data_IF_500009667186
#
_entry.id   IF_500009667186
#
_cell.length_a   1.000
_cell.length_b   1.000
_cell.length_c   1.000
_cell.angle_alpha   90.00
_cell.angle_beta   90.00
_cell.angle_gamma   90.00
#
_symmetry.space_group_name_H-M   'P 1'
#
loop_
_entity.id
_entity.type
_entity.pdbx_description
1 polymer ?
#
# COMPACT_ATOMS: atom_id res chain seq x y z
N UNK A 1 43.64 -5.31 23.21
CA UNK A 1 42.26 -5.03 22.69
C UNK A 1 41.79 -5.98 22.18
N UNK A 2 40.86 -6.62 22.40
CA UNK A 2 39.94 -7.49 22.00
C UNK A 2 39.24 -7.66 20.47
N UNK A 3 40.21 -8.31 19.57
CA UNK A 3 39.24 -7.90 18.36
C UNK A 3 38.16 -8.04 17.90
N UNK A 4 36.97 -7.33 17.21
CA UNK A 4 35.98 -7.75 17.06
C UNK A 4 35.53 -9.72 15.99
N UNK A 5 34.76 -10.09 16.40
CA UNK A 5 34.65 -11.19 15.58
C UNK A 5 33.76 -10.69 13.96
N UNK A 6 34.02 -11.40 13.13
CA UNK A 6 33.82 -10.92 11.93
C UNK A 6 32.03 -10.98 12.07
N UNK A 7 31.40 -12.37 12.70
CA UNK A 7 29.76 -11.83 13.06
C UNK A 7 29.79 -10.47 13.64
N UNK A 8 30.51 -10.04 14.58
CA UNK A 8 29.78 -8.75 15.05
C UNK A 8 29.97 -7.72 14.13
N UNK A 9 30.89 -7.88 13.32
CA UNK A 9 31.30 -6.14 12.33
C UNK A 9 29.69 -6.49 11.63
N UNK A 10 29.63 -7.64 10.70
CA UNK A 10 28.10 -8.14 10.08
C UNK A 10 27.38 -7.38 10.75
N UNK A 11 27.10 -8.26 12.19
CA UNK A 11 25.74 -7.54 12.86
C UNK A 11 25.71 -6.28 12.80
N UNK A 12 26.47 -5.35 13.09
CA UNK A 12 26.68 -3.64 13.40
C UNK A 12 26.35 -3.10 11.81
N UNK A 13 27.03 -3.57 10.70
CA UNK A 13 26.86 -3.00 9.65
C UNK A 13 25.10 -3.58 8.90
N UNK A 14 24.56 -4.55 9.32
CA UNK A 14 22.89 -4.91 9.32
C UNK A 14 21.89 -3.94 10.05
N UNK A 15 22.43 -3.61 11.33
CA UNK A 15 21.62 -2.99 12.39
C UNK A 15 21.79 -1.46 11.37
N UNK A 16 23.21 -0.74 10.96
CA UNK A 16 23.54 0.07 10.34
C UNK A 16 22.43 0.42 9.17
N UNK A 17 22.12 -1.05 8.45
CA UNK A 17 21.08 -0.49 7.02
C UNK A 17 20.37 -0.63 7.25
N UNK A 18 19.28 -1.73 8.30
CA UNK A 18 17.91 -1.39 9.51
C UNK A 18 17.70 -0.16 9.84
N UNK A 19 18.54 0.57 10.48
CA UNK A 19 18.54 1.71 11.00
C UNK A 19 18.09 3.03 9.58
N UNK A 20 18.73 2.77 8.56
CA UNK A 20 18.69 3.77 7.55
C UNK A 20 17.37 3.35 6.79
N UNK A 21 17.33 1.77 6.85
CA UNK A 21 16.16 1.53 6.15
C UNK A 21 14.69 2.04 6.45
N UNK A 22 14.56 2.27 8.41
CA UNK A 22 13.57 2.65 9.19
C UNK A 22 13.39 4.05 8.79
N UNK A 23 13.57 5.03 8.28
CA UNK A 23 14.44 6.29 7.91
C UNK A 23 12.94 6.34 6.58
N UNK A 24 13.44 5.81 5.78
CA UNK A 24 12.74 5.91 4.85
C UNK A 24 11.70 5.32 4.42
N UNK A 25 10.95 5.64 3.12
CA UNK A 25 9.64 5.20 2.77
C UNK A 25 9.62 3.84 1.84
N UNK A 26 9.51 2.52 2.58
CA UNK A 26 9.95 1.31 2.12
C UNK A 26 9.27 0.73 0.69
N UNK A 27 10.00 0.66 -0.26
CA UNK A 27 8.73 -0.23 -1.60
C UNK A 27 9.21 -1.93 -1.16
N UNK A 28 8.52 -2.64 -1.31
CA UNK A 28 8.45 -3.78 -0.96
C UNK A 28 8.21 -4.38 -2.29
N UNK A 29 9.37 -5.72 -2.60
CA UNK A 29 9.26 -6.27 -3.88
C UNK A 29 9.32 -8.05 -3.53
N UNK A 30 8.42 -8.49 -3.68
CA UNK A 30 8.67 -9.92 -3.50
C UNK A 30 8.44 -10.86 -4.85
N UNK A 31 9.72 -11.24 -5.32
CA UNK A 31 9.65 -12.26 -6.52
C UNK A 31 9.01 -13.72 -6.08
N UNK A 32 8.72 -14.00 -7.05
CA UNK A 32 7.61 -15.30 -6.95
C UNK A 32 8.07 -16.11 -8.01
N UNK A 33 8.89 -17.06 -8.09
CA UNK A 33 9.52 -18.47 -9.31
C UNK A 33 8.33 -18.79 -9.61
N UNK A 34 7.92 -19.17 -10.92
CA UNK A 34 6.72 -19.41 -11.83
C UNK A 34 6.80 -21.01 -11.79
N UNK A 35 8.28 -21.54 -11.65
CA UNK A 35 7.90 -23.09 -11.37
C UNK A 35 9.48 -23.76 -11.10
N UNK A 36 9.66 -24.91 -10.32
CA UNK A 36 10.94 -25.31 -9.56
C UNK A 36 12.07 -25.38 -10.72
N UNK A 37 10.98 -26.68 -12.23
CA UNK A 37 12.22 -27.02 -13.12
C UNK A 37 12.89 -25.70 -14.18
N UNK A 38 12.75 -24.57 -13.94
CA UNK A 38 13.43 -23.85 -14.64
C UNK A 38 12.44 -23.34 -16.23
N UNK A 39 11.36 -24.51 -16.46
CA UNK A 39 10.92 -24.31 -17.75
C UNK A 39 10.42 -23.30 -17.92
N UNK A 40 10.81 -22.90 -19.59
CA UNK A 40 9.87 -21.42 -19.97
C UNK A 40 8.66 -21.81 -20.23
N UNK A 41 7.90 -20.59 -19.96
CA UNK A 41 6.14 -20.77 -20.12
C UNK A 41 5.64 -21.67 -19.45
N UNK A 42 6.08 -22.00 -18.32
CA UNK A 42 5.39 -23.47 -17.04
C UNK A 42 5.36 -22.78 -16.20
N UNK A 43 4.10 -22.34 -15.43
CA UNK A 43 3.51 -22.18 -14.27
C UNK A 43 3.13 -22.74 -12.97
N UNK A 44 3.69 -22.88 -12.14
CA UNK A 44 3.01 -24.00 -10.89
C UNK A 44 2.38 -23.40 -9.97
N UNK A 45 0.89 -23.52 -9.80
CA UNK A 45 0.00 -22.50 -8.92
C UNK A 45 0.00 -22.69 -7.45
N UNK A 46 0.48 -24.44 -7.45
CA UNK A 46 0.59 -24.88 -6.11
C UNK A 46 1.63 -23.92 -5.69
N UNK A 47 2.92 -24.04 -5.74
CA UNK A 47 4.08 -23.63 -5.79
C UNK A 47 4.38 -21.85 -5.50
N UNK A 48 3.69 -21.62 -6.63
CA UNK A 48 3.54 -19.72 -6.23
C UNK A 48 2.61 -19.98 -5.37
N UNK A 49 1.88 -20.49 -4.70
CA UNK A 49 0.54 -20.10 -3.73
C UNK A 49 1.01 -19.95 -2.21
N UNK A 50 1.91 -21.48 -2.50
CA UNK A 50 2.95 -21.67 -1.58
C UNK A 50 4.16 -20.68 -0.85
N UNK A 51 4.29 -20.63 -2.27
CA UNK A 51 5.56 -18.92 -2.24
C UNK A 51 4.52 -17.69 -1.26
N UNK A 52 3.54 -17.76 -2.18
CA UNK A 52 3.20 -16.34 -1.18
C UNK A 52 2.51 -16.33 0.00
N UNK A 53 2.46 -17.87 0.71
CA UNK A 53 2.27 -17.85 2.09
C UNK A 53 2.98 -17.97 2.92
N UNK A 54 4.17 -18.58 2.37
CA UNK A 54 5.41 -18.31 3.46
C UNK A 54 6.08 -17.07 3.08
N UNK A 55 5.72 -16.00 1.98
CA UNK A 55 6.29 -14.55 2.75
C UNK A 55 5.38 -13.68 2.84
N UNK A 56 4.57 -14.32 3.80
CA UNK A 56 3.24 -13.36 4.41
C UNK A 56 2.83 -12.88 3.36
N UNK A 57 2.04 -12.91 2.10
CA UNK A 57 1.89 -11.94 1.30
C UNK A 57 0.12 -12.35 1.44
N UNK A 58 -0.22 -12.94 1.94
CA UNK A 58 -1.87 -12.91 2.10
C UNK A 58 -2.28 -12.39 3.05
N UNK A 59 -1.42 -12.76 4.22
CA UNK A 59 -1.84 -12.01 5.31
C UNK A 59 -1.63 -10.20 5.43
N UNK A 60 -0.12 -10.09 4.42
CA UNK A 60 0.24 -9.08 4.63
C UNK A 60 -1.29 -7.97 3.78
N UNK A 61 -1.86 -8.43 2.85
CA UNK A 61 -2.90 -8.08 2.23
C UNK A 61 -4.11 -7.79 2.93
N UNK A 62 -4.36 -8.93 3.62
CA UNK A 62 -5.72 -8.72 4.71
C UNK A 62 -4.95 -7.78 5.66
N UNK A 63 -4.03 -7.62 5.99
CA UNK A 63 -3.49 -6.37 6.74
C UNK A 63 -3.60 -5.11 6.76
N UNK A 64 -3.28 -5.01 5.44
CA UNK A 64 -3.47 -3.46 5.16
C UNK A 64 -5.04 -3.10 4.55
N UNK A 65 -5.82 -4.23 3.83
CA UNK A 65 -7.21 -3.98 3.96
C UNK A 65 -8.00 -3.22 5.05
N UNK A 66 -7.65 -4.12 6.32
CA UNK A 66 -8.39 -3.72 7.26
C UNK A 66 -7.46 -2.22 8.06
N UNK A 67 -6.24 -1.88 7.50
CA UNK A 67 -5.43 -0.60 8.28
C UNK A 67 -6.15 0.37 7.30
N UNK A 68 -7.02 0.38 5.77
CA UNK A 68 -7.41 1.55 5.14
C UNK A 68 -6.22 1.97 4.34
N UNK A 69 -5.29 1.66 3.51
CA UNK A 69 -4.00 1.56 3.14
C UNK A 69 -3.78 2.82 2.15
N UNK A 70 -5.19 3.54 1.96
CA UNK A 70 -5.25 4.90 0.81
C UNK A 70 -5.82 5.89 1.86
N UNK A 71 -4.95 6.49 2.21
CA UNK A 71 -5.05 7.94 3.36
C UNK A 71 -4.89 9.25 2.62
N UNK A 72 -5.89 9.69 2.30
CA UNK A 72 -5.65 11.78 1.53
C UNK A 72 -6.08 12.36 2.38
N UNK A 73 -5.79 13.59 2.43
CA UNK A 73 -6.26 14.88 3.30
C UNK A 73 -7.27 14.94 2.61
N UNK A 74 -8.56 15.40 3.38
CA UNK A 74 -10.02 16.22 2.66
C UNK A 74 -9.72 17.07 1.61
N UNK A 75 -8.85 17.70 1.32
CA UNK A 75 -8.45 19.03 0.49
C UNK A 75 -8.54 18.00 -0.80
N UNK A 76 -7.60 16.94 -0.78
CA UNK A 76 -7.19 16.51 -2.09
C UNK A 76 -8.17 15.64 -2.67
N UNK A 77 -8.91 14.59 -1.36
CA UNK A 77 -9.99 13.91 -1.49
C UNK A 77 -11.29 15.10 -2.64
N UNK A 78 -11.50 15.82 -1.77
CA UNK A 78 -12.24 16.90 -2.15
C UNK A 78 -12.03 16.79 -4.05
N UNK A 79 -10.72 17.70 -3.99
CA UNK A 79 -10.72 17.88 -5.45
C UNK A 79 -10.37 16.73 -6.56
N UNK A 80 -10.25 15.47 -5.97
CA UNK A 80 -9.56 14.40 -6.71
C UNK A 80 -11.25 13.96 -7.58
N UNK A 81 -12.34 14.06 -5.99
CA UNK A 81 -13.94 13.43 -6.33
C UNK A 81 -14.68 13.84 -6.68
N UNK A 82 -14.76 15.16 -6.75
CA UNK A 82 -15.85 16.49 -6.92
C UNK A 82 -16.40 16.31 -8.28
N UNK A 83 -15.81 15.95 -9.20
CA UNK A 83 -16.14 15.35 -10.25
C UNK A 83 -17.24 14.75 -10.33
N UNK A 84 -17.47 13.99 -9.67
CA UNK A 84 -18.87 12.57 -9.36
C UNK A 84 -19.79 13.06 -8.61
N UNK A 85 -19.69 14.28 -8.30
CA UNK A 85 -20.71 15.11 -7.41
C UNK A 85 -20.88 16.66 -8.13
N UNK A 86 -22.36 16.53 -9.02
CA UNK A 86 -22.25 17.83 -9.87
C UNK A 86 -22.64 19.04 -8.97
N UNK A 87 -23.10 18.80 -7.87
CA UNK A 87 -23.61 19.88 -6.58
C UNK A 87 -22.60 20.40 -5.52
N UNK A 88 -21.36 19.89 -5.88
CA UNK A 88 -19.95 20.52 -5.74
C UNK A 88 -18.91 21.59 -6.06
N UNK A 89 -18.50 22.49 -5.54
CA UNK A 89 -18.22 23.94 -5.76
C UNK A 89 -16.88 23.61 -6.93
N UNK A 90 -17.37 24.07 -7.81
CA UNK A 90 -15.41 23.99 -8.51
C UNK A 90 -14.57 25.32 -8.03
N UNK A 91 -13.64 25.27 -7.72
CA UNK A 91 -12.72 26.01 -7.25
C UNK A 91 -12.95 26.77 -5.63
N UNK A 92 -13.13 25.72 -4.56
CA UNK A 92 -13.66 26.14 -3.48
C UNK A 92 -12.54 27.53 -2.82
N UNK A 93 -12.88 28.37 -1.85
CA UNK A 93 -11.84 29.33 -1.27
C UNK A 93 -11.03 28.89 -0.56
N UNK A 94 -10.15 29.61 -0.24
CA UNK A 94 -9.14 28.91 0.86
C UNK A 94 -9.97 28.71 2.18
N UNK A 95 -10.67 29.18 2.71
CA UNK A 95 -11.87 29.07 3.87
C UNK A 95 -12.98 28.26 4.04
N UNK A 96 -12.63 27.10 2.87
CA UNK A 96 -13.64 25.78 2.84
C UNK A 96 -13.53 24.91 3.66
N UNK A 97 -14.72 24.68 4.12
CA UNK A 97 -14.28 23.04 5.95
C UNK A 97 -14.42 21.93 4.42
N UNK A 98 -13.20 21.37 4.16
CA UNK A 98 -13.14 20.25 3.07
C UNK A 98 -13.98 18.83 3.99
N UNK A 99 -13.77 18.78 5.17
CA UNK A 99 -14.12 18.10 5.71
C UNK A 99 -16.32 17.62 6.10
N UNK A 100 -16.47 18.90 6.22
CA UNK A 100 -17.99 19.25 5.47
C UNK A 100 -17.86 18.70 3.98
N UNK A 101 -17.40 19.20 3.30
CA UNK A 101 -17.56 18.87 1.68
C UNK A 101 -17.26 17.45 1.49
N UNK A 102 -16.27 16.60 1.95
CA UNK A 102 -15.94 15.39 1.65
C UNK A 102 -17.34 14.39 2.68
N UNK A 103 -17.78 14.73 3.37
CA UNK A 103 -19.00 14.76 4.66
C UNK A 103 -19.82 14.52 3.26
N UNK A 104 -20.46 15.57 2.76
CA UNK A 104 -21.62 15.41 1.86
C UNK A 104 -21.26 15.13 0.93
N UNK A 105 -20.28 14.67 -0.13
CA UNK A 105 -20.24 13.92 -1.54
C UNK A 105 -20.33 12.57 -1.70
N UNK A 106 -19.78 12.05 -0.27
CA UNK A 106 -19.75 10.67 0.07
C UNK A 106 -21.12 9.73 -0.28
N UNK A 107 -21.98 9.81 0.29
CA UNK A 107 -23.69 8.92 -0.29
C UNK A 107 -23.73 9.17 -2.09
N UNK A 108 -23.11 10.45 -2.88
CA UNK A 108 -23.25 10.72 -3.86
C UNK A 108 -22.92 9.59 -4.66
N UNK A 109 -21.02 9.39 -4.31
CA UNK A 109 -20.09 8.77 -4.95
C UNK A 109 -20.34 7.21 -4.00
N UNK A 110 -21.03 6.74 -3.15
CA UNK A 110 -21.65 5.48 -2.76
C UNK A 110 -22.70 5.10 -3.69
N UNK A 111 -23.42 5.93 -3.60
CA UNK A 111 -24.42 5.43 -5.00
C UNK A 111 -24.30 5.03 -6.19
N UNK A 112 -23.33 5.81 -6.63
CA UNK A 112 -22.84 5.25 -8.06
C UNK A 112 -21.41 4.80 -8.11
N UNK A 113 -20.73 4.10 -7.22
CA UNK A 113 -20.33 2.70 -7.13
C UNK A 113 -20.99 1.65 -7.24
N UNK A 114 -21.76 1.77 -6.21
CA UNK A 114 -22.95 0.67 -5.78
C UNK A 114 -23.66 0.47 -7.69
N UNK A 115 -24.07 1.31 -7.84
CA UNK A 115 -24.80 1.19 -9.32
C UNK A 115 -23.47 0.68 -10.49
N UNK A 116 -22.18 1.09 -10.25
CA UNK A 116 -21.32 -0.06 -11.14
C UNK A 116 -20.65 -1.07 -11.05
N UNK A 117 -21.34 -1.91 -9.69
CA UNK A 117 -21.60 -3.15 -9.31
C UNK A 117 -19.59 -3.25 -8.48
N UNK A 118 -19.74 -1.94 -7.87
CA UNK A 118 -18.17 -1.88 -7.03
C UNK A 118 -18.72 -2.33 -5.46
#
# INVERSE_FOLDING_TARGET
>A
GRSMSVGENFRRQLQGLVDILKHTNPSFVRCIKPNSEKAIHQFDSKDALRQLNCAGMLEAIRIRRAGYPVRRNFKEFYQRFKILDPGMIDNPRDNVDFTACCRQMLPSIEAQLNQAGY
#
